data_IF_045258348884
#
_entry.id   IF_045258348884
#
_cell.length_a   1.000
_cell.length_b   1.000
_cell.length_c   1.000
_cell.angle_alpha   90.00
_cell.angle_beta   90.00
_cell.angle_gamma   90.00
#
_symmetry.space_group_name_H-M   'P 1'
#
loop_
_entity.id
_entity.type
_entity.pdbx_description
1 polymer ?
#
# COMPACT_ATOMS: atom_id res chain seq x y z
N UNK A 1 -0.59 -29.03 -45.80
CA UNK A 1 -0.28 -27.72 -44.92
C UNK A 1 -1.25 -26.71 -43.91
N UNK A 2 -2.50 -26.97 -44.43
CA UNK A 2 -3.08 -26.39 -42.92
C UNK A 2 -3.11 -27.19 -41.95
N UNK A 3 -3.30 -28.27 -41.47
CA UNK A 3 -2.77 -29.24 -40.41
C UNK A 3 -1.86 -28.81 -39.65
N UNK A 4 -0.68 -29.02 -40.39
CA UNK A 4 0.63 -28.65 -39.58
C UNK A 4 0.94 -27.33 -38.76
N UNK A 5 -0.28 -25.66 -39.55
CA UNK A 5 -0.77 -24.24 -39.27
C UNK A 5 -1.18 -24.65 -37.97
N UNK A 6 -2.15 -25.37 -38.31
CA UNK A 6 -3.05 -25.94 -36.79
C UNK A 6 -2.71 -26.46 -35.35
N UNK A 7 -1.92 -27.38 -35.94
CA UNK A 7 -1.01 -27.84 -34.87
C UNK A 7 -0.23 -26.82 -34.22
N UNK A 8 0.76 -26.20 -35.09
CA UNK A 8 2.05 -24.76 -34.15
C UNK A 8 0.61 -23.97 -33.38
N UNK A 9 -0.59 -23.33 -33.98
CA UNK A 9 -1.23 -22.98 -33.32
C UNK A 9 -1.41 -23.55 -32.12
N UNK A 10 -1.99 -24.36 -31.61
CA UNK A 10 -2.55 -25.42 -30.34
C UNK A 10 -1.18 -25.21 -29.88
N UNK A 11 0.02 -25.87 -29.86
CA UNK A 11 1.39 -25.83 -29.53
C UNK A 11 1.31 -24.25 -28.75
N UNK A 12 1.47 -23.27 -29.66
CA UNK A 12 1.62 -21.81 -29.33
C UNK A 12 0.52 -21.67 -28.03
N UNK A 13 -0.63 -22.44 -28.18
CA UNK A 13 -1.64 -21.48 -26.97
C UNK A 13 -1.06 -22.65 -25.90
N UNK A 14 -1.35 -23.94 -26.14
CA UNK A 14 -0.07 -24.53 -24.84
C UNK A 14 0.94 -23.94 -23.85
N UNK A 15 1.93 -23.70 -24.88
CA UNK A 15 3.21 -22.67 -24.26
C UNK A 15 2.84 -21.56 -23.65
N UNK A 16 2.07 -20.43 -23.64
CA UNK A 16 1.19 -19.02 -23.49
C UNK A 16 0.45 -19.49 -22.21
N UNK A 17 0.20 -20.25 -22.30
CA UNK A 17 -0.73 -21.17 -21.03
C UNK A 17 -0.34 -21.42 -20.10
N UNK A 18 1.01 -22.50 -20.41
CA UNK A 18 2.46 -22.84 -19.42
C UNK A 18 3.15 -22.19 -19.00
N UNK A 19 3.41 -20.83 -19.70
CA UNK A 19 4.17 -19.50 -19.58
C UNK A 19 3.57 -18.97 -18.42
N UNK A 20 2.12 -18.78 -18.82
CA UNK A 20 1.03 -18.01 -17.66
C UNK A 20 0.89 -18.02 -16.67
N UNK A 21 0.41 -19.65 -16.63
CA UNK A 21 1.03 -20.44 -14.85
C UNK A 21 2.05 -20.37 -14.55
N UNK A 22 3.17 -20.30 -15.02
CA UNK A 22 4.40 -20.56 -14.08
C UNK A 22 4.45 -18.98 -13.47
N UNK A 23 4.54 -17.52 -14.33
CA UNK A 23 4.48 -16.73 -13.73
C UNK A 23 3.33 -16.24 -12.91
N UNK A 24 1.99 -16.93 -12.91
CA UNK A 24 1.04 -16.30 -11.79
C UNK A 24 1.72 -17.42 -10.91
N UNK A 25 1.68 -18.42 -10.92
CA UNK A 25 2.43 -19.37 -9.80
C UNK A 25 3.47 -19.08 -9.12
N UNK A 26 4.29 -17.99 -9.75
CA UNK A 26 6.03 -17.00 -9.38
C UNK A 26 5.67 -16.35 -8.89
N UNK A 27 4.36 -15.66 -8.76
CA UNK A 27 4.14 -14.62 -7.63
C UNK A 27 3.85 -15.69 -6.20
N UNK A 28 5.62 -15.14 -5.57
CA UNK A 28 5.66 -15.92 -4.70
C UNK A 28 5.01 -16.11 -3.56
N UNK A 29 4.23 -17.70 -3.24
CA UNK A 29 3.63 -17.96 -2.31
C UNK A 29 4.55 -18.43 -0.88
N UNK A 30 5.65 -17.88 -0.77
CA UNK A 30 6.77 -17.92 0.17
C UNK A 30 7.10 -16.84 0.51
N UNK A 31 6.10 -16.34 1.03
CA UNK A 31 6.39 -15.73 2.66
C UNK A 31 5.23 -14.71 2.98
N UNK A 32 5.33 -14.49 4.40
CA UNK A 32 4.16 -14.29 5.10
C UNK A 32 3.04 -14.37 5.26
N UNK A 33 2.90 -15.35 6.41
CA UNK A 33 1.58 -15.51 6.90
C UNK A 33 0.58 -13.97 6.68
N UNK A 34 -0.16 -13.76 5.76
CA UNK A 34 -0.62 -12.16 5.97
C UNK A 34 -1.08 -11.92 7.13
N UNK A 35 -0.30 -11.38 7.67
CA UNK A 35 -0.62 -10.52 8.87
C UNK A 35 -1.69 -9.05 8.29
N UNK A 36 -2.36 -9.03 8.87
CA UNK A 36 -3.27 -7.86 8.76
C UNK A 36 -2.94 -6.70 9.55
N UNK A 37 -1.24 -7.05 10.31
CA UNK A 37 -1.19 -5.69 10.93
C UNK A 37 0.00 -4.91 9.45
N UNK A 38 -0.83 -3.15 9.79
CA UNK A 38 -0.50 -2.04 9.26
C UNK A 38 0.25 -1.40 10.02
N UNK A 39 1.69 -0.92 9.57
CA UNK A 39 2.22 0.40 10.67
C UNK A 39 1.34 1.58 9.76
N UNK A 40 0.79 2.37 10.67
CA UNK A 40 0.40 3.97 10.30
C UNK A 40 1.55 4.80 10.99
N UNK A 41 1.93 5.41 10.17
CA UNK A 41 2.79 6.58 10.60
C UNK A 41 1.97 8.31 11.04
N UNK A 42 1.54 8.75 12.01
CA UNK A 42 0.90 9.26 12.69
C UNK A 42 1.54 10.74 12.96
N UNK A 43 1.08 12.39 12.50
CA UNK A 43 1.80 13.28 12.12
C UNK A 43 0.90 13.60 13.20
N UNK A 44 -0.74 13.92 13.43
CA UNK A 44 -1.16 14.83 13.94
C UNK A 44 -2.63 14.10 14.88
N UNK A 45 -2.78 14.11 16.42
CA UNK A 45 -3.98 14.18 17.09
C UNK A 45 -5.01 15.58 17.39
N UNK A 46 -5.99 15.55 16.77
CA UNK A 46 -7.16 16.55 16.90
C UNK A 46 -8.36 16.06 17.70
N UNK A 47 -9.12 16.85 18.05
CA UNK A 47 -10.59 17.11 18.95
C UNK A 47 -11.16 17.95 17.53
N UNK A 48 -10.82 18.33 16.34
CA UNK A 48 -11.56 18.67 15.44
C UNK A 48 -11.30 18.60 14.26
N UNK A 49 -11.36 18.55 13.49
CA UNK A 49 -10.74 17.90 11.81
C UNK A 49 -9.98 19.42 10.93
N UNK A 50 -10.98 20.39 11.68
CA UNK A 50 -10.67 21.86 11.21
C UNK A 50 -9.70 22.28 11.40
N UNK A 51 -8.65 21.67 12.54
CA UNK A 51 -7.29 21.89 13.07
C UNK A 51 -6.06 21.02 12.73
N UNK A 52 -6.19 20.35 11.72
CA UNK A 52 -5.41 19.62 10.97
C UNK A 52 -4.93 20.16 9.73
N UNK A 53 -3.43 20.97 9.68
CA UNK A 53 -3.55 21.27 8.28
C UNK A 53 -3.67 20.59 6.94
N UNK A 54 -3.11 21.60 6.10
CA UNK A 54 -3.20 21.02 4.88
C UNK A 54 -2.32 21.11 3.55
N UNK A 55 -0.51 21.31 4.65
CA UNK A 55 0.81 21.70 4.10
C UNK A 55 1.09 20.46 3.01
N UNK A 56 0.63 19.45 3.26
CA UNK A 56 1.19 18.09 2.92
C UNK A 56 0.35 17.30 2.51
N UNK A 57 0.33 16.10 1.84
CA UNK A 57 -1.02 15.06 1.59
C UNK A 57 -0.67 14.13 3.27
N UNK A 58 -2.22 13.69 3.36
CA UNK A 58 -2.34 12.67 4.76
C UNK A 58 -3.78 12.23 4.78
N UNK A 59 -3.84 11.39 5.10
CA UNK A 59 -5.50 11.16 5.55
C UNK A 59 -5.49 11.02 6.84
N UNK A 60 -7.02 11.20 7.20
CA UNK A 60 -7.84 11.61 8.52
C UNK A 60 -8.57 10.83 8.77
N UNK A 61 -8.56 10.17 9.99
CA UNK A 61 -9.43 9.18 10.54
C UNK A 61 -10.08 9.54 11.89
N UNK A 62 -11.28 9.27 11.67
CA UNK A 62 -12.00 9.69 13.11
C UNK A 62 -11.98 8.37 14.18
N UNK A 63 -11.80 8.42 15.33
CA UNK A 63 -11.41 7.31 16.19
C UNK A 63 -11.93 7.62 17.60
N UNK A 64 -12.91 7.02 18.41
CA UNK A 64 -13.05 7.62 19.78
C UNK A 64 -12.92 9.35 19.86
N UNK A 65 -13.92 9.89 19.00
CA UNK A 65 -14.16 11.39 18.84
C UNK A 65 -12.84 12.22 19.03
N UNK A 66 -11.99 11.16 18.15
CA UNK A 66 -10.76 12.10 18.07
C UNK A 66 -10.35 12.07 16.74
N UNK A 67 -9.60 13.10 15.76
CA UNK A 67 -9.49 12.75 14.57
C UNK A 67 -7.79 12.15 14.51
N UNK A 68 -7.54 11.08 13.81
CA UNK A 68 -6.09 10.78 13.86
C UNK A 68 -5.54 10.96 12.50
N UNK A 69 -4.47 12.14 11.69
CA UNK A 69 -4.03 12.26 11.07
C UNK A 69 -2.81 11.30 10.42
N UNK A 70 -3.05 10.64 9.39
CA UNK A 70 -1.30 9.91 9.19
C UNK A 70 -0.79 10.08 7.96
N UNK A 71 0.44 10.30 7.34
CA UNK A 71 1.32 10.39 6.41
C UNK A 71 1.59 9.38 5.82
N UNK A 72 1.55 8.27 6.26
CA UNK A 72 1.97 7.18 5.53
C UNK A 72 1.50 5.49 5.98
N UNK A 73 1.33 5.06 5.47
CA UNK A 73 0.48 3.46 5.58
C UNK A 73 1.38 2.35 4.69
N UNK A 74 2.21 1.69 5.17
CA UNK A 74 2.56 0.50 5.14
C UNK A 74 2.75 -0.95 5.67
N UNK A 75 3.07 -1.63 5.53
CA UNK A 75 2.85 -3.70 5.84
C UNK A 75 4.72 -4.25 6.25
N UNK A 76 5.85 -2.79 5.60
CA UNK A 76 7.01 -2.95 6.43
C UNK A 76 7.18 -2.04 7.50
N UNK A 77 7.59 -2.55 8.22
CA UNK A 77 8.46 -1.91 9.73
C UNK A 77 9.27 -0.92 9.22
N UNK A 78 10.45 -1.17 8.15
CA UNK A 78 11.58 -0.48 7.62
C UNK A 78 11.07 0.69 6.93
N UNK A 79 9.90 0.74 5.97
CA UNK A 79 9.44 1.29 5.62
C UNK A 79 8.57 2.40 6.00
N UNK A 80 7.99 1.83 7.42
CA UNK A 80 7.08 2.95 8.14
C UNK A 80 7.98 4.17 8.91
N UNK A 81 9.77 3.45 9.35
CA UNK A 81 10.48 3.98 9.88
C UNK A 81 11.57 5.05 8.99
N UNK A 82 11.86 4.71 7.83
CA UNK A 82 11.76 5.47 6.74
C UNK A 82 11.15 6.81 5.72
N UNK A 83 10.06 6.63 6.26
CA UNK A 83 8.94 7.66 5.79
C UNK A 83 8.72 8.47 7.75
N UNK A 84 9.31 7.66 8.77
CA UNK A 84 9.15 8.90 9.49
C UNK A 84 10.11 9.55 9.77
N UNK A 85 11.74 8.72 8.90
CA UNK A 85 12.90 9.35 8.81
C UNK A 85 12.82 10.80 8.07
N UNK A 86 12.09 10.71 6.76
CA UNK A 86 11.94 11.47 5.66
C UNK A 86 10.58 12.84 6.62
N UNK A 87 10.30 12.63 7.40
CA UNK A 87 9.29 13.91 7.73
C UNK A 87 9.84 13.81 8.84
N UNK A 88 10.46 13.73 9.96
CA UNK A 88 11.57 14.17 11.06
C UNK A 88 12.41 15.23 10.33
N UNK A 89 13.25 14.92 8.99
CA UNK A 89 14.09 16.04 8.15
C UNK A 89 13.47 17.13 7.81
N UNK A 90 11.90 16.83 7.88
CA UNK A 90 11.10 18.28 7.52
C UNK A 90 10.43 18.84 8.86
N UNK A 91 11.49 18.73 9.95
CA UNK A 91 10.87 19.41 11.07
C UNK A 91 9.45 18.89 11.77
N UNK A 92 8.77 17.22 11.21
CA UNK A 92 7.40 16.97 11.26
C UNK A 92 7.56 15.94 12.67
N UNK A 93 7.10 16.32 13.97
CA UNK A 93 6.97 14.75 14.86
C UNK A 93 6.09 13.75 14.05
N UNK A 94 6.58 12.68 14.21
CA UNK A 94 5.48 11.59 13.35
C UNK A 94 5.72 10.27 14.82
N UNK A 95 4.34 9.58 14.74
CA UNK A 95 4.67 8.30 15.30
C UNK A 95 4.57 7.01 14.66
N UNK A 96 4.87 5.73 14.85
CA UNK A 96 4.82 4.58 14.02
C UNK A 96 3.45 3.52 14.78
N UNK A 97 2.30 3.74 14.82
CA UNK A 97 1.21 2.99 15.08
C UNK A 97 0.89 1.76 14.03
N UNK A 98 0.91 0.46 15.23
CA UNK A 98 0.28 -0.62 14.46
C UNK A 98 -1.14 -1.13 14.42
N UNK A 99 -1.70 -1.31 13.85
CA UNK A 99 -2.83 -1.99 13.53
C UNK A 99 -3.32 -2.71 12.64
N UNK A 100 -4.57 -3.52 13.14
CA UNK A 100 -5.05 -4.63 11.92
C UNK A 100 -5.62 -4.18 11.38
N UNK A 101 -5.74 -3.68 9.70
CA UNK A 101 -6.84 -3.40 8.66
C UNK A 101 -7.33 -5.08 8.40
N UNK A 102 -8.46 -4.59 8.17
CA UNK A 102 -9.59 -5.73 7.86
C UNK A 102 -10.23 -5.86 6.20
N UNK A 103 -10.04 -5.01 5.35
CA UNK A 103 -10.28 -5.03 4.37
C UNK A 103 -9.26 -5.33 3.40
N UNK A 104 -8.80 -6.55 3.06
CA UNK A 104 -8.48 -7.62 2.70
C UNK A 104 -7.70 -7.05 1.13
N UNK A 105 -8.85 -6.06 0.24
CA UNK A 105 -8.55 -5.98 -0.86
C UNK A 105 -7.25 -4.49 -1.07
N UNK A 106 -7.54 -3.58 0.12
CA UNK A 106 -6.36 -2.82 0.57
C UNK A 106 -5.43 -3.40 1.18
N UNK A 107 -5.13 -4.40 1.68
CA UNK A 107 -3.81 -5.15 2.29
C UNK A 107 -3.06 -5.58 0.75
N UNK A 108 -3.88 -6.30 -0.26
CA UNK A 108 -3.12 -7.08 -1.22
C UNK A 108 -2.83 -6.00 -2.22
N UNK A 109 -3.71 -4.39 -2.15
CA UNK A 109 -2.97 -3.40 -2.98
C UNK A 109 -1.74 -3.04 -2.25
N UNK A 110 -1.74 -2.34 -0.89
CA UNK A 110 -0.73 -2.32 -0.25
C UNK A 110 0.64 -3.18 0.33
N UNK A 111 0.50 -4.26 -0.22
CA UNK A 111 1.31 -4.96 -0.25
C UNK A 111 2.36 -4.97 -1.85
N UNK A 112 1.77 -4.58 -2.45
CA UNK A 112 2.27 -3.89 -4.07
C UNK A 112 3.23 -2.90 -4.06
N UNK A 113 2.18 -1.88 -3.17
CA UNK A 113 3.25 -0.35 -2.95
C UNK A 113 3.97 -0.58 -1.90
N UNK A 114 4.07 -1.94 -1.14
CA UNK A 114 5.15 -1.65 -0.40
C UNK A 114 6.66 -1.87 -1.03
N UNK A 115 6.54 -2.94 -2.20
CA UNK A 115 7.62 -2.99 -2.74
C UNK A 115 8.57 -1.99 -3.65
N UNK A 116 7.39 -0.80 -4.09
CA UNK A 116 7.73 0.50 -5.05
C UNK A 116 8.57 1.41 -3.51
N UNK A 117 7.77 1.55 -2.45
CA UNK A 117 8.13 2.08 -1.02
C UNK A 117 9.91 2.33 -1.11
N UNK A 118 10.02 0.36 -1.12
CA UNK A 118 11.16 0.32 -0.28
C UNK A 118 12.01 0.75 -1.18
N UNK A 119 12.17 0.71 -2.52
CA UNK A 119 12.98 1.00 -3.64
C UNK A 119 12.93 2.78 -4.05
N UNK A 120 12.09 3.44 -3.08
CA UNK A 120 11.84 5.11 -3.83
C UNK A 120 12.56 5.81 -2.60
N UNK A 121 12.78 7.28 -2.59
CA UNK A 121 13.17 8.04 -1.88
C UNK A 121 12.76 9.48 -2.36
N UNK A 122 12.55 10.44 -1.19
CA UNK A 122 12.25 11.36 -1.77
C UNK A 122 11.12 11.78 -2.10
N UNK A 123 10.97 12.63 -2.96
CA UNK A 123 9.90 12.74 -4.01
C UNK A 123 8.66 11.62 -4.54
N UNK A 124 9.57 10.68 -4.96
CA UNK A 124 9.21 9.44 -5.31
C UNK A 124 8.60 8.53 -4.62
N UNK A 125 9.08 8.45 -3.27
CA UNK A 125 8.33 8.03 -2.00
C UNK A 125 7.10 8.68 -1.87
N UNK A 126 7.37 9.92 -1.76
CA UNK A 126 5.91 10.77 -1.60
C UNK A 126 5.11 10.71 -2.17
N UNK A 127 5.44 10.27 -3.98
CA UNK A 127 4.42 10.73 -4.91
C UNK A 127 4.08 8.80 -4.46
N UNK A 128 4.18 7.75 -3.89
CA UNK A 128 3.51 6.74 -3.99
C UNK A 128 2.81 6.51 -2.67
N UNK A 129 3.54 7.29 -1.23
CA UNK A 129 2.50 7.88 -0.23
C UNK A 129 1.12 8.19 -0.67
N UNK A 130 1.18 9.51 -1.13
CA UNK A 130 -0.02 9.87 -2.01
C UNK A 130 -1.07 8.83 -2.58
N UNK A 131 -0.48 8.07 -3.38
CA UNK A 131 -1.74 6.60 -3.76
C UNK A 131 -2.08 5.76 -3.01
N UNK A 132 -1.10 5.27 -1.96
CA UNK A 132 -1.32 4.94 -0.70
C UNK A 132 -2.40 5.33 0.44
N UNK A 133 -2.36 6.68 0.51
CA UNK A 133 -3.15 7.34 1.45
C UNK A 133 -4.75 7.06 0.73
N UNK A 134 -4.91 7.98 -0.76
CA UNK A 134 -6.04 7.70 -1.17
C UNK A 134 -6.41 6.76 -1.33
N UNK A 135 -5.89 5.28 -1.75
CA UNK A 135 -6.46 4.22 -1.78
C UNK A 135 -6.81 3.61 -0.69
N UNK A 136 -6.61 4.26 0.64
CA UNK A 136 -6.63 3.72 1.88
C UNK A 136 -8.00 4.58 2.16
N UNK A 137 -8.74 5.94 1.67
CA UNK A 137 -9.35 6.92 2.48
C UNK A 137 -10.50 6.02 1.24
N UNK A 138 -10.39 5.53 0.31
CA UNK A 138 -11.06 5.20 -1.05
C UNK A 138 -12.02 3.47 -0.33
N UNK A 139 -10.70 3.15 -0.50
CA UNK A 139 -11.13 1.49 -0.28
C UNK A 139 -11.97 1.41 1.83
N UNK A 140 -11.25 1.82 2.58
CA UNK A 140 -11.42 1.91 3.81
C UNK A 140 -12.03 2.89 4.26
N UNK A 141 -12.05 3.71 4.66
CA UNK A 141 -12.77 4.99 5.28
C UNK A 141 -14.12 5.50 4.53
N UNK A 142 -14.33 5.34 2.97
CA UNK A 142 -15.53 5.73 2.42
C UNK A 142 -16.06 4.39 2.86
N UNK A 143 -15.79 3.40 2.28
CA UNK A 143 -16.58 1.94 1.94
C UNK A 143 -17.20 1.76 3.69
N UNK A 144 -16.70 2.53 4.39
CA UNK A 144 -17.55 1.76 5.71
C UNK A 144 -18.40 3.43 6.69
N UNK A 145 -18.93 4.26 5.50
CA UNK A 145 -19.96 5.04 5.80
C UNK A 145 -21.39 4.36 4.79
#
# INVERSE_FOLDING_TARGET
>A
MKIKIFIYLVIAVIAGYIVGLYLFNYQDSSKYVSSNLVYFVQDTVALDSSQIGTDYTRVVREKDGKYYSYVGITMSRENAEKIQEYYSFLGVDTYIQEEMVSNLDFIGSLQEYDQLLSSTSGSDMVSVLKVILATYDEMVLQNNE
#
